data_IF_052556098237
#
_entry.id   IF_052556098237
#
_cell.length_a   1.000
_cell.length_b   1.000
_cell.length_c   1.000
_cell.angle_alpha   90.00
_cell.angle_beta   90.00
_cell.angle_gamma   90.00
#
_symmetry.space_group_name_H-M   'P 1'
#
loop_
_entity.id
_entity.type
_entity.pdbx_description
1 polymer ?
#
# COMPACT_ATOMS: atom_id res chain seq x y z
N UNK A 1 -28.75 -10.38 8.85
CA UNK A 1 -29.58 -9.93 8.00
C UNK A 1 -29.57 -9.33 6.63
N UNK A 2 -29.99 -9.56 5.61
CA UNK A 2 -30.10 -9.39 4.12
C UNK A 2 -30.27 -8.07 3.76
N UNK A 3 -29.26 -7.43 3.54
CA UNK A 3 -29.98 -6.25 2.59
C UNK A 3 -30.73 -5.50 1.73
N UNK A 4 -31.21 -3.97 1.57
CA UNK A 4 -32.09 -4.01 0.75
C UNK A 4 -31.89 -4.07 -0.83
N UNK A 5 -30.63 -4.21 -1.29
CA UNK A 5 -30.39 -4.53 -2.50
C UNK A 5 -30.18 -5.89 -2.77
N UNK A 6 -29.77 -6.74 -1.71
CA UNK A 6 -29.24 -7.97 -1.80
C UNK A 6 -30.94 -8.58 -1.87
N UNK A 7 -32.38 -8.28 -1.08
CA UNK A 7 -33.66 -8.81 -1.14
C UNK A 7 -33.99 -8.18 -2.64
N UNK A 8 -34.10 -7.13 -2.46
CA UNK A 8 -34.46 -6.46 -4.24
C UNK A 8 -34.03 -7.43 -5.75
N UNK A 9 -33.13 -7.87 -5.20
CA UNK A 9 -32.54 -8.87 -6.26
C UNK A 9 -32.80 -10.15 -6.29
N UNK A 10 -33.13 -10.75 -5.10
CA UNK A 10 -32.89 -11.90 -4.93
C UNK A 10 -32.98 -12.89 -5.86
N UNK A 11 -34.29 -13.03 -6.73
CA UNK A 11 -34.58 -13.96 -7.75
C UNK A 11 -33.76 -14.12 -8.71
N UNK A 12 -32.80 -12.99 -9.02
CA UNK A 12 -31.97 -12.93 -10.21
C UNK A 12 -30.43 -13.53 -9.49
N UNK A 13 -30.14 -13.77 -8.68
CA UNK A 13 -28.77 -14.01 -7.64
C UNK A 13 -29.17 -15.62 -7.22
N UNK A 14 -27.49 -16.05 -7.51
CA UNK A 14 -27.22 -17.42 -7.13
C UNK A 14 -26.78 -17.44 -5.87
N UNK A 15 -26.08 -16.12 -5.48
CA UNK A 15 -25.86 -16.43 -4.20
C UNK A 15 -25.37 -15.01 -3.97
N UNK A 16 -24.58 -14.43 -2.69
CA UNK A 16 -23.86 -13.33 -2.03
C UNK A 16 -23.13 -13.87 -1.23
N UNK A 17 -21.71 -13.25 -1.42
CA UNK A 17 -20.53 -13.50 -0.09
C UNK A 17 -20.09 -11.96 0.42
N UNK A 18 -19.74 -12.19 1.28
CA UNK A 18 -19.33 -10.69 1.54
C UNK A 18 -16.96 -10.55 2.07
N UNK A 19 -16.67 -9.65 1.05
CA UNK A 19 -15.20 -9.80 1.57
C UNK A 19 -14.38 -8.34 1.43
N UNK A 20 -13.30 -8.13 2.55
CA UNK A 20 -12.72 -6.88 2.27
C UNK A 20 -12.35 -6.82 0.77
N UNK A 21 -12.03 -5.74 0.69
CA UNK A 21 -11.70 -5.28 -0.63
C UNK A 21 -10.49 -4.49 -0.58
N UNK A 22 -10.13 -3.78 0.10
CA UNK A 22 -9.03 -2.88 0.21
C UNK A 22 -9.15 -2.63 2.28
N UNK A 23 -7.80 -2.60 2.48
CA UNK A 23 -7.39 -2.80 3.83
C UNK A 23 -5.98 -1.21 3.63
N UNK A 24 -5.94 -0.72 4.19
CA UNK A 24 -5.51 0.84 4.07
C UNK A 24 -4.61 1.04 5.20
N UNK A 25 -3.46 0.53 5.73
CA UNK A 25 -2.75 0.95 6.59
C UNK A 25 -1.98 2.18 6.58
N UNK A 26 -1.93 3.46 7.45
CA UNK A 26 -0.76 4.28 7.46
C UNK A 26 0.52 3.41 8.53
N UNK A 27 1.63 3.90 8.05
CA UNK A 27 3.06 3.40 8.84
C UNK A 27 3.74 5.14 8.35
N UNK A 28 3.83 5.31 9.92
CA UNK A 28 4.76 6.38 10.42
C UNK A 28 5.73 6.90 11.47
N UNK A 29 6.74 7.41 11.34
CA UNK A 29 7.55 7.42 12.33
C UNK A 29 6.79 8.09 14.05
N UNK A 30 6.81 7.20 15.08
CA UNK A 30 6.13 7.91 16.37
C UNK A 30 6.30 8.84 16.41
N UNK A 31 7.05 9.65 16.85
CA UNK A 31 7.26 10.74 17.21
C UNK A 31 7.68 11.87 15.74
N UNK A 32 8.30 11.89 14.84
CA UNK A 32 8.45 12.51 13.71
C UNK A 32 7.51 13.80 13.17
N UNK A 33 6.11 13.11 13.62
CA UNK A 33 5.10 14.41 13.59
C UNK A 33 5.07 16.09 13.65
N UNK A 34 5.57 15.56 14.72
CA UNK A 34 6.16 16.85 15.22
C UNK A 34 8.05 17.87 15.22
N UNK A 35 7.84 19.07 15.42
CA UNK A 35 9.28 19.69 15.56
C UNK A 35 10.44 18.84 15.91
N UNK A 36 10.34 19.07 17.45
CA UNK A 36 11.35 18.23 18.57
C UNK A 36 11.26 16.44 18.10
N UNK A 37 10.31 15.87 17.59
CA UNK A 37 10.52 14.59 16.88
C UNK A 37 10.99 14.40 15.88
N UNK A 38 11.05 15.25 14.87
CA UNK A 38 11.76 15.04 13.56
C UNK A 38 12.67 15.18 14.16
N UNK A 39 13.38 16.20 15.01
CA UNK A 39 14.99 16.50 15.26
C UNK A 39 15.62 15.40 15.93
N UNK A 40 14.82 14.51 16.82
CA UNK A 40 14.72 13.34 17.37
C UNK A 40 14.92 12.19 16.33
N UNK A 41 14.29 12.24 15.61
CA UNK A 41 14.19 11.27 14.20
C UNK A 41 16.07 11.45 13.34
N UNK A 42 16.04 12.72 13.29
CA UNK A 42 17.49 12.94 12.34
C UNK A 42 18.82 12.96 13.10
N UNK A 43 18.80 13.74 14.66
CA UNK A 43 19.93 12.70 15.80
C UNK A 43 20.34 11.04 15.59
N UNK A 44 19.10 10.29 15.45
CA UNK A 44 19.35 9.24 15.36
C UNK A 44 20.16 8.33 14.18
N UNK A 45 19.45 9.33 12.62
CA UNK A 45 20.57 8.76 11.82
C UNK A 45 21.85 9.46 11.68
N UNK A 46 22.38 10.85 12.24
CA UNK A 46 23.00 11.43 12.36
C UNK A 46 24.14 12.28 13.17
N UNK A 47 23.28 11.47 14.61
CA UNK A 47 24.10 11.41 15.80
C UNK A 47 24.22 13.35 16.53
N UNK A 48 23.78 14.35 15.59
CA UNK A 48 23.57 15.55 15.64
C UNK A 48 22.65 16.85 14.67
N UNK A 49 22.66 17.65 15.01
CA UNK A 49 21.78 18.93 13.98
C UNK A 49 22.42 19.38 12.87
N UNK A 50 23.94 19.74 13.09
CA UNK A 50 24.85 19.94 12.18
C UNK A 50 24.44 20.20 10.86
N UNK A 51 24.46 18.93 10.31
CA UNK A 51 23.53 18.87 9.06
C UNK A 51 22.24 18.71 8.87
N UNK A 52 21.93 18.75 10.07
CA UNK A 52 19.70 19.13 9.54
C UNK A 52 19.98 21.05 8.76
N UNK A 53 19.73 20.39 7.51
CA UNK A 53 19.24 21.99 6.68
C UNK A 53 18.71 21.14 5.10
N UNK A 54 18.08 22.28 4.65
CA UNK A 54 17.15 21.94 3.34
C UNK A 54 17.71 20.59 2.04
N UNK A 55 19.39 21.28 2.45
CA UNK A 55 20.40 20.04 1.29
C UNK A 55 20.31 19.17 1.83
N UNK A 56 20.57 18.88 3.01
CA UNK A 56 20.78 17.21 3.25
C UNK A 56 19.51 16.75 2.95
N UNK A 57 18.10 17.18 3.34
CA UNK A 57 16.95 16.84 3.02
C UNK A 57 17.20 16.54 1.92
N UNK A 58 16.62 17.70 0.72
CA UNK A 58 16.65 17.53 -0.39
C UNK A 58 17.32 15.78 -1.17
N UNK A 59 19.51 16.17 -0.47
CA UNK A 59 19.57 14.58 -0.50
C UNK A 59 19.17 13.79 -0.28
N UNK A 60 18.74 13.33 0.63
CA UNK A 60 18.07 12.02 1.14
C UNK A 60 16.51 11.80 -0.04
N UNK A 61 16.05 12.35 -0.41
CA UNK A 61 14.85 12.04 -1.15
C UNK A 61 15.29 12.11 -2.25
N UNK A 62 16.40 12.59 -3.17
CA UNK A 62 17.36 12.47 -4.49
C UNK A 62 18.07 10.65 -4.44
N UNK A 63 18.58 10.82 -2.92
CA UNK A 63 19.18 9.52 -2.84
C UNK A 63 18.16 7.92 -2.77
N UNK A 64 16.66 8.60 -2.31
CA UNK A 64 15.74 7.13 -2.40
C UNK A 64 15.28 7.03 -3.77
N UNK A 65 15.08 7.85 -4.72
CA UNK A 65 14.53 8.13 -6.16
C UNK A 65 15.72 7.22 -7.00
N UNK A 66 17.21 7.92 -6.73
CA UNK A 66 18.24 7.34 -7.30
C UNK A 66 18.52 5.64 -7.63
N UNK A 67 18.75 5.02 -5.79
CA UNK A 67 18.42 3.78 -5.28
C UNK A 67 17.26 2.85 -5.85
N UNK A 68 16.32 3.32 -5.70
CA UNK A 68 15.21 2.29 -6.42
C UNK A 68 15.36 2.74 -8.05
N UNK A 69 15.56 3.78 -8.60
CA UNK A 69 15.86 3.57 -10.15
C UNK A 69 17.07 2.57 -10.54
N UNK A 70 18.09 2.16 -9.97
CA UNK A 70 19.01 1.77 -9.92
C UNK A 70 18.52 0.62 -9.93
N UNK A 71 17.89 0.03 -8.52
CA UNK A 71 17.23 -1.75 -8.41
C UNK A 71 16.55 -1.93 -9.64
N UNK A 72 15.38 -1.09 -9.79
CA UNK A 72 14.79 -1.53 -10.80
C UNK A 72 15.19 -1.68 -12.33
N UNK A 73 16.53 -0.85 -12.82
CA UNK A 73 17.17 -1.28 -14.11
C UNK A 73 17.69 -2.32 -13.76
N UNK A 74 18.41 -2.87 -12.26
CA UNK A 74 19.35 -4.69 -12.10
C UNK A 74 18.26 -5.30 -12.11
N UNK A 75 17.00 -5.20 -12.11
CA UNK A 75 15.85 -6.16 -11.86
C UNK A 75 14.74 -6.27 -12.68
N UNK A 76 15.48 -5.76 -13.95
CA UNK A 76 14.19 -5.22 -15.19
C UNK A 76 12.72 -5.15 -14.88
N UNK A 77 12.53 -4.48 -13.73
CA UNK A 77 11.41 -3.89 -13.09
C UNK A 77 10.97 -2.24 -13.59
N UNK A 78 9.94 -2.24 -14.37
CA UNK A 78 9.45 -1.19 -14.62
C UNK A 78 8.96 -0.04 -13.73
N UNK A 79 9.75 1.07 -14.18
CA UNK A 79 9.47 2.52 -13.08
C UNK A 79 8.20 3.40 -14.49
N UNK A 80 7.15 3.58 -13.74
CA UNK A 80 6.27 4.92 -14.15
C UNK A 80 6.34 6.16 -13.68
N UNK A 81 6.17 6.93 -14.48
CA UNK A 81 5.63 8.31 -14.17
C UNK A 81 4.48 8.41 -13.83
N UNK A 82 3.66 8.08 -13.08
CA UNK A 82 2.28 7.92 -12.82
C UNK A 82 1.51 9.31 -13.64
N UNK A 83 0.71 8.66 -14.24
CA UNK A 83 0.08 9.61 -14.99
C UNK A 83 -1.56 10.52 -14.21
N UNK A 84 -1.45 11.55 -14.36
CA UNK A 84 -2.25 12.81 -13.66
C UNK A 84 -4.37 11.65 -13.60
N UNK A 85 -4.28 11.08 -14.87
CA UNK A 85 -5.72 11.13 -15.15
C UNK A 85 -6.13 9.57 -14.99
N UNK A 86 -5.40 8.49 -15.32
CA UNK A 86 -5.34 6.94 -14.83
C UNK A 86 -5.43 6.52 -13.50
N UNK A 87 -6.05 5.54 -13.13
CA UNK A 87 -6.24 5.14 -11.73
C UNK A 87 -4.70 4.18 -11.83
N UNK A 88 -3.99 4.48 -10.48
CA UNK A 88 -2.70 3.54 -10.33
C UNK A 88 -2.56 1.98 -10.51
N UNK A 89 -4.05 2.13 -9.87
CA UNK A 89 -4.41 0.40 -10.09
C UNK A 89 -4.65 -0.08 -11.02
N UNK A 90 -5.54 0.41 -11.92
CA UNK A 90 -5.77 -0.20 -12.98
C UNK A 90 -5.23 0.01 -14.37
N UNK A 91 -3.80 0.87 -13.99
CA UNK A 91 -2.57 0.98 -14.48
C UNK A 91 -1.69 -0.52 -14.28
N UNK A 92 -1.76 -0.30 -13.17
CA UNK A 92 -0.37 -1.54 -12.26
C UNK A 92 -1.34 -3.09 -12.73
N UNK A 93 -2.84 -3.45 -12.86
CA UNK A 93 -2.82 -4.60 -13.24
C UNK A 93 -2.43 -4.94 -14.66
N UNK A 94 -2.09 -3.67 -15.57
CA UNK A 94 -1.67 -4.29 -16.72
C UNK A 94 -0.15 -4.61 -16.96
N UNK A 95 0.67 -4.57 -15.39
CA UNK A 95 2.35 -5.12 -15.47
C UNK A 95 1.91 -6.40 -14.78
N UNK A 96 0.79 -6.76 -14.12
CA UNK A 96 0.67 -7.56 -13.00
C UNK A 96 1.37 -9.27 -13.85
N UNK A 97 2.23 -9.96 -13.68
CA UNK A 97 2.74 -11.29 -13.74
C UNK A 97 1.77 -12.27 -13.82
N UNK A 98 1.92 -12.96 -15.09
CA UNK A 98 0.83 -13.77 -15.67
C UNK A 98 1.26 -14.73 -14.70
N UNK A 99 2.62 -15.79 -14.17
CA UNK A 99 3.17 -16.40 -13.29
C UNK A 99 2.14 -16.26 -12.38
N UNK A 100 1.43 -17.50 -11.80
CA UNK A 100 0.93 -17.42 -10.32
C UNK A 100 1.41 -17.98 -8.88
N UNK A 101 3.15 -18.00 -9.39
CA UNK A 101 3.66 -18.55 -8.62
C UNK A 101 4.35 -17.47 -8.28
N UNK A 102 4.38 -16.36 -8.95
CA UNK A 102 5.29 -14.99 -8.64
C UNK A 102 5.05 -14.17 -7.45
N UNK A 103 6.35 -14.10 -6.34
CA UNK A 103 6.28 -13.63 -5.21
C UNK A 103 7.43 -12.06 -5.34
N UNK A 104 7.05 -10.68 -5.52
CA UNK A 104 8.10 -9.96 -5.38
C UNK A 104 7.59 -9.00 -5.84
N UNK A 105 8.32 -7.44 -6.25
CA UNK A 105 7.82 -5.94 -6.43
C UNK A 105 8.25 -6.81 -7.90
N UNK A 106 6.91 -6.31 -8.77
CA UNK A 106 6.86 -6.66 -10.26
C UNK A 106 6.54 -4.48 -11.03
N UNK A 107 6.28 -3.43 -10.55
CA UNK A 107 5.98 -2.24 -11.16
C UNK A 107 6.50 -1.47 -9.92
N UNK A 108 6.76 -0.60 -10.19
CA UNK A 108 7.33 1.08 -9.66
C UNK A 108 6.34 2.05 -10.36
N UNK A 109 5.82 3.03 -9.64
CA UNK A 109 4.86 4.04 -9.46
C UNK A 109 5.29 5.08 -9.33
N UNK A 110 6.26 6.01 -9.51
CA UNK A 110 6.55 7.78 -8.70
C UNK A 110 5.27 8.89 -9.52
N UNK A 111 4.14 9.16 -8.44
CA UNK A 111 3.31 10.43 -8.66
C UNK A 111 3.38 11.09 -7.79
N UNK A 112 2.88 12.33 -8.45
CA UNK A 112 3.26 13.74 -7.33
C UNK A 112 1.82 13.52 -6.47
N UNK A 113 1.79 13.99 -5.30
CA UNK A 113 0.73 14.35 -4.76
C UNK A 113 1.03 14.98 -3.65
N UNK A 114 0.01 15.97 -2.51
CA UNK A 114 0.20 16.75 -1.45
C UNK A 114 0.71 15.82 -0.12
N UNK A 115 2.21 16.23 0.11
CA UNK A 115 2.61 15.63 1.08
C UNK A 115 3.30 16.73 2.28
N UNK A 116 3.90 15.82 3.41
CA UNK A 116 4.25 17.44 4.40
C UNK A 116 5.55 17.49 4.07
N UNK A 117 6.38 18.21 3.78
CA UNK A 117 7.57 18.59 3.97
C UNK A 117 8.36 19.33 5.34
N UNK A 118 9.50 19.16 5.85
CA UNK A 118 10.02 19.72 6.51
C UNK A 118 10.92 21.08 5.99
N UNK A 119 10.47 22.44 6.67
CA UNK A 119 11.34 23.27 6.29
C UNK A 119 12.46 23.55 7.37
N UNK A 120 13.40 23.74 6.99
CA UNK A 120 14.68 23.95 8.16
C UNK A 120 15.09 25.51 7.88
N UNK A 121 15.39 26.40 9.04
CA UNK A 121 15.63 27.83 9.10
C UNK A 121 16.90 27.85 10.42
N UNK A 122 18.07 28.32 9.55
CA UNK A 122 19.36 28.50 10.66
C UNK A 122 19.57 29.88 11.12
N UNK A 123 20.00 30.01 11.96
CA UNK A 123 20.63 31.45 12.57
C UNK A 123 22.09 31.75 12.02
N UNK A 124 22.45 32.84 11.80
CA UNK A 124 23.39 33.58 11.33
C UNK A 124 25.19 32.24 11.77
N UNK A 125 24.77 32.10 12.92
CA UNK A 125 25.58 31.18 13.70
C UNK A 125 25.57 29.50 13.52
N UNK A 126 24.49 29.30 12.58
CA UNK A 126 24.45 27.86 11.96
C UNK A 126 23.63 26.95 13.06
N UNK A 127 22.99 27.23 13.90
CA UNK A 127 22.26 26.66 15.00
C UNK A 127 20.66 26.34 14.04
N UNK A 128 20.34 25.21 14.13
CA UNK A 128 18.67 24.89 14.01
C UNK A 128 17.77 26.62 14.65
N UNK A 129 17.32 27.32 13.83
CA UNK A 129 16.30 28.44 14.69
C UNK A 129 14.76 27.62 15.06
N UNK A 130 14.59 27.43 13.46
CA UNK A 130 13.07 26.66 13.34
C UNK A 130 13.05 25.50 12.46
N UNK A 131 12.24 24.88 12.61
CA UNK A 131 11.67 23.73 11.87
C UNK A 131 10.25 23.77 11.73
N UNK A 132 9.64 24.03 10.24
CA UNK A 132 7.96 24.00 10.20
C UNK A 132 7.66 22.89 9.24
N UNK A 133 6.52 22.70 9.14
CA UNK A 133 6.34 21.49 8.55
C UNK A 133 4.75 22.26 7.70
N UNK A 134 5.16 21.91 5.79
CA UNK A 134 4.46 22.33 5.39
C UNK A 134 3.95 21.05 4.07
N UNK A 135 2.66 21.67 3.21
CA UNK A 135 2.13 20.85 2.33
C UNK A 135 2.95 21.22 1.25
N UNK A 136 3.53 19.99 0.37
CA UNK A 136 4.03 20.75 -0.77
C UNK A 136 3.26 19.31 -1.79
N UNK A 137 3.26 19.69 -3.56
CA UNK A 137 3.52 18.55 -4.52
C UNK A 137 4.68 17.96 -3.95
N UNK A 138 4.62 16.86 -3.65
CA UNK A 138 5.80 16.24 -3.75
C UNK A 138 5.60 14.43 -4.42
N UNK A 139 6.74 13.96 -4.69
CA UNK A 139 6.38 12.77 -4.98
C UNK A 139 6.54 11.72 -4.36
N UNK A 140 5.71 10.77 -4.77
CA UNK A 140 5.33 9.58 -3.64
C UNK A 140 5.97 8.28 -4.79
N UNK A 141 6.35 6.81 -4.22
CA UNK A 141 6.83 5.97 -4.79
C UNK A 141 6.13 4.83 -4.61
N UNK A 142 5.17 4.32 -5.61
CA UNK A 142 4.59 3.45 -5.08
C UNK A 142 5.13 1.80 -5.47
N UNK A 143 5.23 1.23 -5.09
CA UNK A 143 5.44 -0.22 -5.23
C UNK A 143 4.48 -1.42 -5.38
N UNK A 144 4.51 -1.88 -6.37
CA UNK A 144 3.23 -2.60 -6.80
C UNK A 144 4.09 -3.99 -6.50
N UNK A 145 3.36 -4.79 -5.66
CA UNK A 145 3.89 -6.23 -5.07
C UNK A 145 3.56 -7.09 -4.78
N UNK A 146 3.33 -8.27 -5.33
CA UNK A 146 3.24 -9.52 -4.79
C UNK A 146 3.32 -10.24 -3.88
N UNK A 147 2.72 -10.32 -2.39
CA UNK A 147 3.06 -10.97 -1.34
C UNK A 147 2.37 -12.49 -1.32
N UNK A 148 3.00 -13.41 -0.69
CA UNK A 148 2.82 -15.03 -0.64
C UNK A 148 1.36 -15.19 -0.25
N UNK A 149 0.48 -13.63 0.35
CA UNK A 149 -0.65 -13.86 0.89
C UNK A 149 -1.14 -12.61 0.83
N UNK A 150 -0.68 -11.76 0.08
CA UNK A 150 -1.42 -10.50 -0.45
C UNK A 150 -1.32 -9.76 -1.12
N UNK A 151 -2.24 -8.86 -2.09
CA UNK A 151 -1.88 -8.05 -2.92
C UNK A 151 -1.52 -7.20 -2.43
N UNK A 152 0.09 -5.99 -2.58
CA UNK A 152 0.21 -5.06 -1.77
C UNK A 152 0.71 -4.12 -2.40
N UNK A 153 -0.03 -2.31 -2.28
CA UNK A 153 0.55 -1.81 -3.04
C UNK A 153 0.96 -1.10 -1.73
N UNK A 154 2.44 -0.70 -1.86
CA UNK A 154 3.10 0.87 -0.59
C UNK A 154 3.43 1.83 -1.57
N UNK A 155 2.84 2.81 -0.89
CA UNK A 155 2.99 4.19 -1.11
C UNK A 155 4.14 4.70 0.18
N UNK A 156 5.30 5.80 -0.63
CA UNK A 156 5.98 6.14 0.31
C UNK A 156 6.38 7.41 -0.29
N UNK A 157 6.53 8.37 0.64
CA UNK A 157 6.75 9.82 0.85
C UNK A 157 8.23 10.11 0.02
N UNK A 158 8.40 10.44 -0.60
CA UNK A 158 10.18 10.72 -0.92
C UNK A 158 10.45 11.51 -0.28
N UNK A 159 10.07 12.25 0.93
CA UNK A 159 10.37 13.00 1.91
C UNK A 159 10.68 12.42 2.59
N UNK A 160 11.77 12.84 3.85
CA UNK A 160 11.84 12.41 5.45
C UNK A 160 11.09 13.10 6.30
N UNK A 161 9.92 12.24 7.33
CA UNK A 161 10.92 10.96 7.50
C UNK A 161 10.10 9.43 7.23
N UNK A 162 9.64 9.76 5.64
CA UNK A 162 9.04 8.83 4.73
C UNK A 162 8.17 8.37 4.84
N UNK A 163 7.14 9.01 5.75
CA UNK A 163 5.56 8.75 5.85
C UNK A 163 4.95 7.50 4.85
N UNK A 164 4.11 6.48 4.83
CA UNK A 164 3.93 5.06 3.92
C UNK A 164 2.71 4.67 4.37
N UNK A 165 1.64 4.85 3.11
CA UNK A 165 0.57 3.82 3.42
C UNK A 165 0.67 2.48 3.31
N UNK A 166 0.53 1.24 3.50
CA UNK A 166 0.15 -0.12 2.95
C UNK A 166 -1.55 -0.45 2.57
N UNK A 167 -1.24 -0.58 1.45
CA UNK A 167 -2.75 -1.08 0.80
C UNK A 167 -2.79 -2.60 0.36
N UNK A 168 -3.32 -3.38 1.08
CA UNK A 168 -3.57 -4.41 1.06
C UNK A 168 -4.98 -4.48 -0.01
N UNK A 169 -4.65 -5.36 -0.61
CA UNK A 169 -5.83 -5.97 -1.57
C UNK A 169 -6.49 -7.62 -1.45
N UNK A 170 -7.86 -7.62 -0.90
CA UNK A 170 -8.66 -8.35 -0.18
C UNK A 170 -9.12 -9.34 -1.12
N UNK A 171 -9.14 -9.09 -2.05
CA UNK A 171 -9.54 -10.34 -3.54
C UNK A 171 -8.25 -10.93 -3.76
N UNK A 172 -7.29 -10.44 -3.94
CA UNK A 172 -6.05 -11.37 -4.05
C UNK A 172 -5.36 -12.34 -2.96
N UNK A 173 -6.28 -11.64 -1.50
CA UNK A 173 -5.30 -12.49 -0.46
C UNK A 173 -6.62 -13.47 -0.38
N UNK A 174 -8.31 -13.39 -1.30
CA UNK A 174 -8.78 -14.86 -0.89
C UNK A 174 -8.34 -15.53 -2.45
N UNK A 175 -8.38 -15.13 -3.43
CA UNK A 175 -7.52 -16.18 -4.34
C UNK A 175 -6.13 -16.96 -3.94
N UNK A 176 -5.64 -15.98 -2.99
CA UNK A 176 -4.26 -16.77 -2.67
C UNK A 176 -4.85 -17.62 -1.96
N UNK A 177 -5.56 -17.60 -0.58
CA UNK A 177 -5.59 -18.55 0.09
C UNK A 177 -6.65 -20.10 -0.47
N UNK A 178 -7.45 -19.41 -1.42
CA UNK A 178 -8.05 -20.44 -2.24
C UNK A 178 -7.04 -21.31 -3.36
N UNK A 179 -5.91 -21.05 -3.51
CA UNK A 179 -5.15 -21.60 -4.67
C UNK A 179 -3.69 -22.67 -3.00
N UNK A 180 -4.15 -22.42 -2.19
CA UNK A 180 -3.41 -22.87 -1.42
C UNK A 180 -3.91 -23.91 -0.51
N UNK A 181 -5.27 -23.50 -1.20
CA UNK A 181 -6.45 -24.65 -0.42
C UNK A 181 -6.36 -25.75 -1.82
N UNK A 182 -5.81 -25.62 -2.58
CA UNK A 182 -5.71 -26.07 -3.65
C UNK A 182 -6.51 -25.88 -4.67
N UNK A 183 -7.34 -24.90 -4.91
CA UNK A 183 -8.53 -24.55 -5.69
C UNK A 183 -8.51 -23.50 -6.39
N UNK A 184 -8.76 -23.25 -7.49
CA UNK A 184 -8.70 -22.35 -8.27
C UNK A 184 -9.82 -21.37 -8.41
N UNK A 185 -9.77 -19.87 -8.28
CA UNK A 185 -10.62 -19.20 -8.25
C UNK A 185 -10.59 -18.34 -9.25
N UNK A 186 -11.46 -18.02 -10.62
CA UNK A 186 -10.97 -17.10 -11.21
C UNK A 186 -11.85 -15.53 -11.02
N UNK A 187 -11.38 -14.78 -11.23
CA UNK A 187 -11.48 -13.46 -10.62
C UNK A 187 -11.64 -12.75 -12.32
N UNK A 188 -13.02 -12.30 -12.67
CA UNK A 188 -13.77 -11.54 -13.75
C UNK A 188 -13.94 -10.23 -13.07
N UNK A 189 -13.26 -8.98 -13.20
CA UNK A 189 -14.00 -7.40 -12.88
C UNK A 189 -14.30 -7.46 -11.10
N UNK A 190 -13.45 -7.73 -10.70
CA UNK A 190 -13.38 -7.56 -8.78
C UNK A 190 -14.28 -8.91 -8.47
N UNK A 191 -14.75 -9.77 -9.43
CA UNK A 191 -15.91 -10.61 -8.97
C UNK A 191 -15.68 -12.26 -8.98
N UNK A 192 -15.42 -13.13 -8.21
CA UNK A 192 -14.98 -14.15 -8.65
C UNK A 192 -16.27 -15.23 -9.40
N UNK A 193 -15.94 -15.91 -10.51
CA UNK A 193 -16.81 -16.28 -11.28
C UNK A 193 -17.16 -17.33 -11.18
N UNK A 194 -16.24 -18.05 -10.71
CA UNK A 194 -16.18 -19.85 -11.17
C UNK A 194 -16.12 -20.62 -9.64
N UNK A 195 -16.64 -21.96 -10.46
CA UNK A 195 -16.37 -23.66 -9.52
C UNK A 195 -16.91 -23.36 -8.23
N UNK A 196 -16.98 -22.01 -7.48
CA UNK A 196 -17.12 -22.04 -6.09
C UNK A 196 -18.93 -21.88 -6.13
N UNK A 197 -19.89 -22.63 -4.81
CA UNK A 197 -20.99 -21.69 -4.19
C UNK A 197 -20.94 -20.35 -3.81
N UNK A 198 -21.62 -19.57 -3.73
CA UNK A 198 -21.62 -18.81 -2.98
C UNK A 198 -21.48 -19.15 -1.10
N UNK A 199 -21.87 -20.30 -0.88
CA UNK A 199 -21.95 -20.93 0.30
C UNK A 199 -19.61 -21.11 0.73
N UNK A 200 -19.55 -21.70 -0.17
CA UNK A 200 -17.90 -22.14 -0.29
C UNK A 200 -17.12 -20.54 -0.37
N UNK A 201 -17.35 -19.49 -0.74
CA UNK A 201 -17.07 -18.30 -1.37
C UNK A 201 -16.91 -17.09 0.47
N UNK A 202 -18.61 -17.85 0.60
CA UNK A 202 -18.66 -17.22 2.02
C UNK A 202 -17.61 -17.57 3.11
N UNK A 203 -17.77 -19.43 3.00
CA UNK A 203 -16.79 -19.83 4.04
C UNK A 203 -15.36 -19.56 3.83
N UNK A 204 -14.85 -19.25 2.76
CA UNK A 204 -13.19 -19.07 2.27
C UNK A 204 -13.44 -18.07 2.97
N UNK A 205 -14.10 -16.39 2.84
CA UNK A 205 -14.19 -15.42 3.04
C UNK A 205 -14.22 -15.21 4.63
N UNK A 206 -15.19 -16.18 5.10
CA UNK A 206 -15.37 -16.08 7.20
C UNK A 206 -13.90 -16.93 7.58
N UNK A 207 -13.17 -17.90 7.00
CA UNK A 207 -12.53 -19.03 7.42
C UNK A 207 -11.44 -17.96 7.59
N UNK A 208 -11.11 -17.61 6.32
CA UNK A 208 -9.76 -16.95 5.95
C UNK A 208 -9.70 -15.64 6.68
N UNK A 209 -11.17 -14.93 7.28
CA UNK A 209 -11.51 -13.98 8.10
C UNK A 209 -11.57 -13.99 9.49
N UNK A 210 -10.93 -15.36 10.16
CA UNK A 210 -10.95 -14.95 11.38
C UNK A 210 -9.78 -13.72 11.71
N UNK A 211 -10.23 -12.58 11.71
CA UNK A 211 -9.18 -11.09 11.45
C UNK A 211 -8.63 -11.52 11.70
N UNK A 212 -7.32 -11.05 10.82
CA UNK A 212 -6.09 -11.23 10.89
C UNK A 212 -5.18 -10.84 12.22
N UNK A 213 -5.10 -11.51 12.97
CA UNK A 213 -4.83 -11.73 13.97
C UNK A 213 -4.33 -10.22 14.62
N UNK A 214 -4.31 -9.00 15.48
CA UNK A 214 -3.61 -8.31 15.95
C UNK A 214 -2.14 -7.69 15.23
N UNK A 215 -1.47 -8.97 15.12
CA UNK A 215 0.29 -9.05 14.10
C UNK A 215 -0.09 -9.34 12.98
N UNK A 216 -0.58 -10.12 12.33
CA UNK A 216 -0.53 -9.95 10.85
C UNK A 216 -0.44 -8.61 9.88
N UNK A 217 -1.40 -8.20 10.28
CA UNK A 217 -1.43 -6.92 9.31
C UNK A 217 -0.45 -6.19 9.39
N UNK A 218 0.08 -6.23 11.09
CA UNK A 218 1.03 -4.87 11.32
C UNK A 218 2.72 -5.82 10.88
N UNK A 219 2.32 -7.37 10.88
CA UNK A 219 3.83 -7.81 10.23
C UNK A 219 4.05 -7.36 8.67
N UNK A 220 2.66 -7.80 7.32
CA UNK A 220 3.27 -7.51 6.48
C UNK A 220 3.07 -5.98 6.34
N UNK A 221 2.49 -5.35 7.36
CA UNK A 221 3.19 -3.53 7.24
C UNK A 221 4.41 -3.66 7.05
N UNK A 222 5.35 -3.78 8.82
CA UNK A 222 6.81 -3.49 9.27
C UNK A 222 7.82 -4.05 8.07
N UNK A 223 6.72 -5.69 7.63
CA UNK A 223 7.94 -6.27 6.18
C UNK A 223 8.12 -5.16 5.27
N UNK A 224 7.38 -5.14 4.28
CA UNK A 224 7.00 -4.38 2.83
C UNK A 224 7.64 -2.88 3.31
N UNK A 225 7.29 -1.45 4.70
CA UNK A 225 7.89 -0.69 5.13
C UNK A 225 9.28 -1.21 4.96
N UNK A 226 9.76 -1.95 6.01
CA UNK A 226 11.09 -2.07 6.41
C UNK A 226 11.84 -2.22 4.78
N UNK A 227 11.43 -3.11 4.07
CA UNK A 227 11.95 -3.53 2.75
C UNK A 227 12.23 -2.47 2.06
N UNK A 228 11.31 -1.84 1.47
CA UNK A 228 11.06 -0.72 0.71
C UNK A 228 12.11 0.69 1.33
N UNK A 229 11.78 0.97 2.39
CA UNK A 229 12.40 1.81 3.53
C UNK A 229 14.20 1.68 3.06
N UNK A 230 14.90 0.70 2.55
CA UNK A 230 15.93 0.24 2.75
C UNK A 230 16.30 0.89 1.42
N UNK A 231 15.44 1.76 0.63
CA UNK A 231 16.00 2.84 -0.76
C UNK A 231 15.80 3.58 -0.23
N UNK A 232 15.85 4.20 0.77
CA UNK A 232 15.87 5.62 1.31
C UNK A 232 16.83 5.71 1.93
N UNK A 233 17.03 5.07 3.17
CA UNK A 233 17.66 4.90 4.38
C UNK A 233 18.48 3.49 3.93
N UNK A 234 20.32 3.54 4.20
CA UNK A 234 21.41 2.46 3.99
C UNK A 234 20.84 1.73 5.73
N UNK A 235 21.28 0.31 5.26
CA UNK A 235 20.81 -0.79 6.60
C UNK A 235 21.43 0.17 7.79
N UNK A 236 22.73 0.69 7.87
CA UNK A 236 23.29 1.03 9.10
C UNK A 236 22.66 2.28 9.77
N UNK A 237 21.49 3.47 8.83
CA UNK A 237 20.66 4.44 9.21
C UNK A 237 19.48 3.74 9.17
N UNK A 238 18.80 2.46 8.72
CA UNK A 238 17.56 2.21 8.61
C UNK A 238 17.66 1.80 9.80
N UNK A 239 18.29 1.09 10.24
CA UNK A 239 18.45 0.20 11.84
C UNK A 239 18.28 1.11 12.64
N UNK A 240 18.50 2.08 13.03
CA UNK A 240 18.41 2.97 14.26
C UNK A 240 17.31 3.75 14.44
N UNK A 241 16.52 3.52 13.29
CA UNK A 241 14.74 4.64 13.07
C UNK A 241 14.29 3.57 12.79
N UNK A 242 13.85 2.32 12.11
CA UNK A 242 12.58 1.42 11.70
C UNK A 242 12.00 0.94 12.84
N UNK A 243 12.62 0.56 14.14
CA UNK A 243 11.89 0.30 14.94
C UNK A 243 10.83 1.36 15.79
N UNK A 244 10.80 2.59 15.24
CA UNK A 244 10.46 3.36 15.93
C UNK A 244 9.05 3.92 15.09
N UNK A 245 9.05 3.08 13.40
CA UNK A 245 7.69 3.33 13.09
C UNK A 245 6.44 2.42 13.52
N UNK A 246 5.42 3.19 13.18
CA UNK A 246 4.17 2.30 13.70
C UNK A 246 3.23 2.54 12.60
N UNK A 247 2.81 1.38 12.73
CA UNK A 247 1.28 1.23 11.66
C UNK A 247 -0.07 1.47 12.49
N UNK A 248 -0.91 2.04 11.47
CA UNK A 248 -2.80 2.19 12.16
C UNK A 248 -3.91 1.53 10.89
N UNK A 249 -4.21 1.04 11.38
CA UNK A 249 -5.82 1.06 10.10
C UNK A 249 -6.16 2.56 9.81
N UNK A 250 -6.48 2.91 9.04
CA UNK A 250 -6.84 4.45 8.28
C UNK A 250 -8.21 3.95 7.84
N UNK A 251 -8.24 2.96 6.73
CA UNK A 251 -9.70 2.96 5.89
C UNK A 251 -9.84 1.08 5.66
N UNK A 252 -10.91 0.96 5.89
CA UNK A 252 -10.82 -0.72 5.57
C UNK A 252 -12.41 -0.56 4.58
N UNK A 253 -12.20 -1.16 3.73
CA UNK A 253 -13.38 -1.53 2.05
C UNK A 253 -13.77 -2.61 2.63
N UNK A 254 -15.04 -2.99 2.61
CA UNK A 254 -15.50 -4.51 2.52
C UNK A 254 -17.01 -4.63 1.56
N UNK A 255 -16.92 -5.16 0.62
CA UNK A 255 -17.21 -5.45 -0.77
C UNK A 255 -18.45 -6.71 -0.31
N UNK A 256 -19.61 -6.54 -0.94
CA UNK A 256 -21.26 -7.19 -1.37
C UNK A 256 -20.45 -7.72 -1.99
N UNK A 257 -20.57 -8.84 -2.78
CA UNK A 257 -20.38 -9.58 -4.12
C UNK A 257 -21.74 -10.11 -4.03
N UNK A 258 -22.64 -9.63 -5.45
CA UNK A 258 -23.48 -10.28 -5.78
C UNK A 258 -23.55 -10.95 -7.11
N UNK A 259 -23.94 -12.42 -7.03
CA UNK A 259 -23.58 -13.53 -8.01
C UNK A 259 -24.98 -13.58 -8.85
N UNK A 260 -24.86 -13.02 -9.60
CA UNK A 260 -26.65 -13.00 -10.77
C UNK A 260 -25.89 -14.47 -11.24
N UNK A 261 -27.40 -15.17 -11.28
CA UNK A 261 -27.61 -16.28 -12.21
C UNK A 261 -27.17 -16.05 -13.80
N UNK A 262 -27.46 -14.92 -14.45
CA UNK A 262 -26.95 -14.68 -16.03
C UNK A 262 -26.11 -13.40 -15.91
N UNK A 263 -25.27 -13.05 -16.41
CA UNK A 263 -24.52 -12.13 -17.10
C UNK A 263 -25.44 -10.71 -17.65
N UNK A 264 -26.33 -11.61 -18.21
CA UNK A 264 -26.92 -10.19 -18.97
C UNK A 264 -27.88 -9.63 -18.51
N UNK A 265 -28.71 -9.93 -17.22
CA UNK A 265 -29.25 -9.80 -16.16
C UNK A 265 -28.41 -8.60 -15.40
N UNK A 266 -27.15 -8.86 -15.17
CA UNK A 266 -26.70 -7.83 -14.21
C UNK A 266 -26.31 -6.51 -15.44
N UNK A 267 -25.77 -6.85 -16.58
CA UNK A 267 -26.19 -5.78 -17.71
C UNK A 267 -27.31 -4.59 -17.60
N UNK A 268 -28.45 -5.56 -17.34
CA UNK A 268 -29.52 -4.79 -17.26
C UNK A 268 -30.15 -3.75 -16.06
N UNK A 269 -29.28 -4.37 -14.83
CA UNK A 269 -29.49 -3.97 -13.70
C UNK A 269 -28.75 -2.86 -13.38
N UNK A 270 -27.60 -2.71 -13.94
CA UNK A 270 -26.06 -1.73 -13.32
C UNK A 270 -25.90 -0.71 -14.86
N UNK A 271 -26.80 -0.53 -16.45
CA UNK A 271 -26.66 0.02 -17.09
C UNK A 271 -28.37 0.79 -17.81
N UNK A 272 -28.77 1.73 -17.03
CA UNK A 272 -29.68 2.36 -17.04
C UNK A 272 -29.32 2.82 -18.91
#
# INVERSE_FOLDING_TARGET
MVDQLSAAYADYLQGSYDCPDRIVLTAYHRLASSAGGFRYWWRRLYGSDENLDKTHLIRLSGRFHRRVKAYANKHDIPVLEGPLEERKHDLAEQYKPDDPAFVGLFLIIISRASGAVWDVKRSPEGRVHSLSKHYRMINHIFFHIIDPEWGVTLRISSHPPFAAMVILNGHEYLARQAHQAGRTLELTSNCFSDIMTAADLTWLAETSWELPTKGQLGQVCHRWLNSCLHFALPESERLRVVSEYRCSLFQVEYSRNLLFRRPAQMEQVLKP
#
